data_IF_844250130429
#
_entry.id   IF_844250130429
#
_cell.length_a   1.000
_cell.length_b   1.000
_cell.length_c   1.000
_cell.angle_alpha   90.00
_cell.angle_beta   90.00
_cell.angle_gamma   90.00
#
_symmetry.space_group_name_H-M   'P 1'
#
loop_
_entity.id
_entity.type
_entity.pdbx_description
1 polymer ?
#
# COMPACT_ATOMS: atom_id res chain seq x y z
N UNK A 1 7.79 -6.33 5.81
CA UNK A 1 8.69 -5.30 5.59
C UNK A 1 7.05 -4.40 5.51
N UNK A 2 7.29 -3.20 6.35
CA UNK A 2 6.88 -2.30 6.78
C UNK A 2 7.04 -0.96 6.51
N UNK A 3 6.14 0.37 6.15
CA UNK A 3 6.38 1.54 5.98
C UNK A 3 5.78 2.66 7.33
N UNK A 4 6.95 3.25 7.57
CA UNK A 4 6.31 4.47 8.69
C UNK A 4 6.35 5.33 8.25
N UNK A 5 4.88 6.27 7.67
CA UNK A 5 4.25 7.74 6.58
C UNK A 5 4.38 8.50 8.42
N UNK A 6 4.68 9.51 7.95
CA UNK A 6 4.11 10.61 8.70
C UNK A 6 2.77 10.42 8.71
N UNK A 7 1.87 10.21 7.93
CA UNK A 7 0.60 10.59 7.26
C UNK A 7 -0.44 9.60 7.98
N UNK A 8 0.44 8.58 8.59
CA UNK A 8 -0.58 6.94 9.35
C UNK A 8 0.16 6.98 10.29
N UNK A 9 -1.47 6.78 10.75
CA UNK A 9 -1.36 6.40 12.50
C UNK A 9 -0.38 4.92 12.97
N UNK A 10 -0.73 4.02 12.23
CA UNK A 10 0.08 2.41 12.28
C UNK A 10 1.26 2.68 11.05
N UNK A 11 2.28 1.63 11.15
CA UNK A 11 2.96 0.97 9.93
C UNK A 11 2.06 0.16 9.06
N UNK A 12 1.94 0.79 7.88
CA UNK A 12 1.69 0.46 6.63
C UNK A 12 2.37 -1.03 5.96
N UNK A 13 2.02 -2.33 5.37
CA UNK A 13 2.32 -3.11 4.24
C UNK A 13 2.57 -1.97 2.99
N UNK A 14 4.19 -2.66 3.07
CA UNK A 14 4.67 -1.90 1.64
C UNK A 14 3.89 -2.31 0.55
N UNK A 15 2.92 -4.04 0.61
CA UNK A 15 2.47 -4.23 -0.82
C UNK A 15 1.00 -3.74 -0.64
N UNK A 16 0.17 -3.33 0.26
CA UNK A 16 -0.77 -2.64 0.10
C UNK A 16 -0.46 -1.00 -0.52
N UNK A 17 0.28 -0.10 -0.31
CA UNK A 17 0.88 0.92 -0.62
C UNK A 17 1.13 0.76 -2.13
N UNK A 18 1.98 -0.31 -2.79
CA UNK A 18 2.19 -0.53 -4.15
C UNK A 18 0.76 -1.03 -4.85
N UNK A 19 0.00 -1.76 -4.30
CA UNK A 19 -1.48 -1.89 -5.02
C UNK A 19 -2.45 -0.70 -4.99
N UNK A 20 -2.13 0.30 -3.90
CA UNK A 20 -2.93 1.84 -3.93
C UNK A 20 -2.14 2.78 -4.94
N UNK A 21 -1.04 2.32 -5.64
CA UNK A 21 -0.51 2.94 -6.58
C UNK A 21 -0.40 2.34 -7.80
N UNK A 22 -1.42 1.37 -8.00
CA UNK A 22 -2.16 0.96 -9.37
C UNK A 22 -1.07 -0.72 -9.67
N UNK A 23 -0.46 -0.72 -9.14
CA UNK A 23 0.82 -2.20 -9.02
C UNK A 23 -0.11 -3.00 -8.07
N UNK A 24 -1.20 -3.62 -9.14
CA UNK A 24 -2.10 -4.51 -8.60
C UNK A 24 -1.64 -6.60 -7.86
N UNK A 25 -0.73 -6.10 -9.43
CA UNK A 25 0.19 -7.78 -9.11
C UNK A 25 1.39 -7.85 -8.26
N UNK A 26 0.70 -8.74 -7.09
CA UNK A 26 2.23 -9.41 -6.62
C UNK A 26 3.57 -9.17 -7.74
N UNK A 27 3.30 -10.04 -8.23
CA UNK A 27 4.40 -10.98 -9.10
C UNK A 27 5.09 -8.58 -9.87
N UNK A 28 4.48 -8.15 -10.29
CA UNK A 28 5.17 -6.70 -10.25
C UNK A 28 6.05 -6.45 -8.86
N UNK A 29 5.22 -6.19 -7.65
CA UNK A 29 5.78 -5.84 -6.53
C UNK A 29 6.42 -6.90 -6.38
N UNK A 30 6.87 -7.63 -6.94
CA UNK A 30 8.31 -8.58 -6.38
C UNK A 30 9.26 -8.37 -7.38
N UNK A 31 9.07 -8.02 -8.54
CA UNK A 31 10.24 -7.58 -9.58
C UNK A 31 10.26 -6.30 -8.98
N UNK A 32 9.98 -5.14 -8.89
CA UNK A 32 10.36 -3.85 -7.81
C UNK A 32 11.17 -4.01 -6.95
N UNK A 33 10.81 -5.09 -6.17
CA UNK A 33 11.21 -4.43 -4.53
C UNK A 33 13.08 -5.64 -5.13
N UNK A 34 13.16 -6.55 -5.80
CA UNK A 34 14.33 -7.07 -6.56
C UNK A 34 14.07 -8.61 -6.53
N UNK A 35 15.00 -9.32 -7.42
CA UNK A 35 15.12 -10.55 -7.38
C UNK A 35 15.66 -11.47 -6.03
N UNK A 36 15.82 -10.76 -4.96
CA UNK A 36 16.53 -10.88 -4.23
C UNK A 36 15.80 -12.00 -3.20
N UNK A 37 16.29 -13.78 -3.16
CA UNK A 37 15.01 -14.16 -2.22
C UNK A 37 14.48 -13.97 -1.16
N UNK A 38 15.81 -13.19 -0.76
CA UNK A 38 14.93 -12.83 1.36
C UNK A 38 14.15 -11.76 1.06
N UNK A 39 14.15 -10.89 0.15
CA UNK A 39 13.09 -9.73 -0.44
C UNK A 39 11.37 -10.66 -0.23
N UNK A 40 11.76 -11.95 -1.16
CA UNK A 40 10.02 -12.77 -1.42
C UNK A 40 10.09 -13.20 0.00
N UNK A 41 10.90 -14.19 0.51
CA UNK A 41 10.53 -14.54 2.08
C UNK A 41 9.58 -13.53 2.92
N UNK A 42 10.14 -11.96 2.88
CA UNK A 42 9.85 -11.14 3.59
C UNK A 42 8.25 -10.47 3.34
N UNK A 43 8.04 -10.83 1.99
CA UNK A 43 6.80 -10.46 1.29
C UNK A 43 6.00 -11.59 1.45
N UNK A 44 5.86 -13.00 1.16
CA UNK A 44 5.01 -13.64 1.99
C UNK A 44 4.06 -13.15 3.00
N UNK A 45 4.69 -13.00 4.14
CA UNK A 45 3.75 -12.58 5.26
C UNK A 45 2.75 -11.19 4.82
N UNK A 46 3.29 -10.65 3.94
CA UNK A 46 2.18 -9.32 3.27
C UNK A 46 1.31 -9.87 2.46
N UNK A 47 1.68 -11.15 1.61
CA UNK A 47 0.47 -11.62 0.35
C UNK A 47 -0.24 -12.47 1.40
N UNK A 48 0.24 -12.73 2.50
CA UNK A 48 -0.82 -13.68 3.14
C UNK A 48 -1.79 -12.45 4.34
N UNK A 49 -1.27 -11.57 4.66
CA UNK A 49 -1.76 -10.52 5.24
C UNK A 49 -3.19 -9.43 4.24
N UNK A 50 -2.40 -9.43 3.04
CA UNK A 50 -3.71 -8.91 1.68
C UNK A 50 -4.42 -9.91 1.55
N UNK A 51 -4.48 -10.49 1.45
CA UNK A 51 -5.54 -11.76 1.02
C UNK A 51 -6.44 -11.94 2.42
N UNK A 52 -5.79 -12.02 3.24
CA UNK A 52 -6.37 -12.26 4.97
C UNK A 52 -7.49 -10.95 4.70
N UNK A 53 -7.08 -9.47 4.13
CA UNK A 53 -8.24 -8.35 3.98
C UNK A 53 -8.48 -8.14 2.81
N UNK A 54 -8.58 -9.27 2.02
CA UNK A 54 -9.48 -9.13 0.45
C UNK A 54 -9.30 -7.93 -0.12
N UNK A 55 -7.56 -7.70 0.00
CA UNK A 55 -7.34 -6.27 -0.53
C UNK A 55 -6.16 -6.37 -1.98
N UNK A 56 -7.19 -7.15 -2.89
CA UNK A 56 -6.61 -7.13 -4.15
C UNK A 56 -6.66 -5.87 -5.46
N UNK A 57 -7.37 -5.20 -5.18
CA UNK A 57 -7.64 -4.41 -6.26
C UNK A 57 -6.78 -2.77 -5.24
N UNK A 58 -6.60 -1.87 -6.64
CA UNK A 58 -6.11 -0.27 -6.08
C UNK A 58 -7.27 0.07 -5.45
N UNK A 59 -8.24 0.02 -5.66
CA UNK A 59 -9.54 0.86 -5.07
C UNK A 59 -9.72 0.27 -3.14
N UNK A 60 -9.82 -1.17 -3.39
CA UNK A 60 -9.72 -1.75 -1.91
C UNK A 60 -8.23 -1.60 -1.10
N UNK A 61 -7.47 -1.08 -1.79
CA UNK A 61 -5.97 -1.12 -1.04
C UNK A 61 -6.26 0.82 -0.34
N UNK A 62 -6.74 1.71 -1.46
CA UNK A 62 -6.78 2.99 -0.95
C UNK A 62 -8.10 3.20 -0.11
N UNK A 63 -9.08 2.22 -0.13
CA UNK A 63 -10.11 2.63 0.62
C UNK A 63 -9.45 2.01 2.19
N UNK A 64 -8.69 1.14 2.71
CA UNK A 64 -8.07 0.70 3.79
C UNK A 64 -6.90 2.18 4.03
N UNK A 65 -6.03 2.20 3.24
CA UNK A 65 -5.63 3.82 3.63
C UNK A 65 -6.00 4.94 4.12
N UNK A 66 -7.22 5.31 3.98
CA UNK A 66 -8.32 5.93 4.19
C UNK A 66 -8.57 6.02 5.24
N UNK A 67 -9.08 4.76 6.00
CA UNK A 67 -9.53 4.31 7.56
C UNK A 67 -8.10 4.29 8.23
N UNK A 68 -6.72 4.53 7.65
CA UNK A 68 -5.44 4.46 8.97
C UNK A 68 -5.14 5.67 9.00
N UNK A 69 -5.43 6.58 8.27
CA UNK A 69 -4.73 8.35 8.06
C UNK A 69 -5.35 8.77 9.94
N UNK A 70 -4.29 9.88 9.96
CA UNK A 70 -4.42 10.27 11.60
C UNK A 70 -5.02 11.58 11.38
N UNK A 71 -5.59 11.53 10.75
CA UNK A 71 -6.75 13.26 10.97
C UNK A 71 -7.83 12.50 9.72
N UNK A 72 -9.02 13.00 10.00
CA UNK A 72 -10.31 12.84 9.29
C UNK A 72 -10.30 13.89 8.65
N UNK A 73 -9.39 14.12 7.32
CA UNK A 73 -9.33 15.00 6.24
C UNK A 73 -10.75 14.49 5.00
N UNK A 74 -12.08 14.42 4.88
CA UNK A 74 -12.46 14.31 4.18
C UNK A 74 -12.25 13.93 2.83
N UNK A 75 -11.76 12.70 1.84
CA UNK A 75 -11.28 12.79 0.41
C UNK A 75 -12.62 13.29 -0.05
N UNK A 76 -13.51 13.73 0.47
CA UNK A 76 -14.57 13.99 -0.99
C UNK A 76 -14.14 14.24 -2.24
N UNK A 77 -13.38 14.97 -2.66
CA UNK A 77 -12.75 15.67 -4.22
C UNK A 77 -11.57 15.94 -4.11
N UNK A 78 -10.84 15.19 -3.45
CA UNK A 78 -9.41 14.67 -4.09
C UNK A 78 -9.17 13.53 -4.95
N UNK A 79 -8.98 13.74 -6.45
CA UNK A 79 -8.56 12.11 -7.04
C UNK A 79 -7.58 11.49 -6.61
N UNK A 80 -7.87 10.27 -6.78
CA UNK A 80 -7.26 9.42 -6.44
C UNK A 80 -5.53 9.26 -6.33
N UNK A 81 -5.14 10.22 -7.32
CA UNK A 81 -3.75 10.75 -7.65
C UNK A 81 -3.52 11.27 -6.49
N UNK A 82 -4.20 12.74 -6.11
CA UNK A 82 -3.40 13.57 -5.24
C UNK A 82 -2.69 12.91 -3.70
N UNK A 83 -3.35 11.61 -3.53
CA UNK A 83 -2.90 10.42 -2.48
C UNK A 83 -1.47 9.85 -3.10
N UNK A 84 -1.54 9.27 -4.03
CA UNK A 84 -0.27 8.92 -5.30
C UNK A 84 1.03 9.83 -5.19
N UNK A 85 0.36 10.74 -5.56
CA UNK A 85 1.19 12.18 -5.85
C UNK A 85 1.94 12.35 -4.48
N UNK A 86 1.51 13.06 -3.16
CA UNK A 86 1.76 13.21 -1.40
C UNK A 86 2.64 12.06 -1.00
N UNK A 87 2.46 11.40 -1.59
CA UNK A 87 3.06 9.86 -1.45
C UNK A 87 4.42 9.69 -2.20
N UNK A 88 4.47 10.05 -3.32
CA UNK A 88 5.69 10.32 -4.11
C UNK A 88 6.64 11.62 -4.15
N UNK A 89 5.71 12.80 -3.21
CA UNK A 89 6.81 14.01 -2.95
C UNK A 89 6.92 13.56 -2.20
N UNK A 90 7.23 12.66 -1.00
CA UNK A 90 7.17 12.35 0.54
C UNK A 90 8.95 11.42 0.45
#
# INVERSE_FOLDING_TARGET
MYLQLNQFAKNIPIMIVMKAMGMESDQEVVQMIGRDPRYSALLLPLIEECASLSIFTQQRALEFLQGKKRGTTPLSNTPCQLFVYALWDL
#
